data_IF_389327941337
#
_entry.id   IF_389327941337
#
_cell.length_a   1.000
_cell.length_b   1.000
_cell.length_c   1.000
_cell.angle_alpha   90.00
_cell.angle_beta   90.00
_cell.angle_gamma   90.00
#
_symmetry.space_group_name_H-M   'P 1'
#
loop_
_entity.id
_entity.type
_entity.pdbx_description
1 polymer ?
#
# COMPACT_ATOMS: atom_id res chain seq x y z
N UNK A 1 11.58 -16.67 -0.13
CA UNK A 1 11.14 -17.63 0.99
C UNK A 1 9.87 -17.22 1.11
N UNK A 2 9.06 -16.03 1.32
CA UNK A 2 7.74 -15.59 1.90
C UNK A 2 6.71 -16.44 1.07
N UNK A 3 6.97 -16.60 -0.03
CA UNK A 3 6.08 -16.25 -1.03
C UNK A 3 5.72 -17.99 -1.86
N UNK A 4 6.97 -18.74 -1.15
CA UNK A 4 6.07 -20.13 -1.13
C UNK A 4 6.19 -20.76 0.22
N UNK A 5 6.11 -20.15 0.98
CA UNK A 5 5.42 -20.43 2.70
C UNK A 5 3.99 -20.04 2.45
N UNK A 6 3.82 -18.73 1.67
CA UNK A 6 2.29 -18.29 1.66
C UNK A 6 1.25 -19.34 0.96
N UNK A 7 2.57 -19.65 -0.35
CA UNK A 7 1.63 -20.68 -1.30
C UNK A 7 1.43 -22.16 -0.58
N UNK A 8 2.02 -22.65 0.50
CA UNK A 8 2.20 -23.72 0.89
C UNK A 8 1.09 -23.30 2.21
N UNK A 9 0.55 -22.75 2.76
CA UNK A 9 -0.42 -22.22 3.45
C UNK A 9 -2.07 -22.29 3.06
N UNK A 10 -1.86 -21.50 1.64
CA UNK A 10 -2.98 -21.39 0.78
C UNK A 10 -2.87 -23.05 0.33
N UNK A 11 -2.40 -23.83 0.21
CA UNK A 11 -2.59 -25.07 -0.39
C UNK A 11 -3.33 -25.88 1.00
N UNK A 12 -2.65 -25.52 2.24
CA UNK A 12 -3.12 -26.71 3.29
C UNK A 12 -4.67 -25.86 3.65
N UNK A 13 -4.70 -24.46 3.50
CA UNK A 13 -6.18 -23.66 3.92
C UNK A 13 -6.95 -24.04 3.21
N UNK A 14 -7.05 -24.62 1.58
CA UNK A 14 -7.68 -24.92 1.09
C UNK A 14 -7.85 -26.56 0.90
N UNK A 15 -7.17 -27.60 1.63
CA UNK A 15 -7.38 -28.89 2.15
C UNK A 15 -8.12 -28.91 3.26
N UNK A 16 -8.22 -27.51 4.41
CA UNK A 16 -9.04 -27.61 5.36
C UNK A 16 -10.61 -27.16 4.88
N UNK A 17 -10.61 -26.38 4.13
CA UNK A 17 -11.49 -25.73 3.65
C UNK A 17 -11.87 -25.68 2.31
N UNK A 18 -12.78 -26.99 2.00
CA UNK A 18 -12.46 -27.33 -0.12
C UNK A 18 -13.87 -26.41 -0.39
N UNK A 19 -14.81 -25.73 0.47
CA UNK A 19 -15.74 -25.06 0.12
C UNK A 19 -15.56 -24.37 -0.72
N UNK A 20 -14.19 -23.50 -0.84
CA UNK A 20 -13.64 -22.41 -1.40
C UNK A 20 -13.05 -22.45 -2.82
N UNK A 21 -12.17 -23.88 -2.76
CA UNK A 21 -11.28 -24.41 -3.91
C UNK A 21 -11.88 -24.53 -5.24
N UNK A 22 -13.20 -23.78 -5.45
CA UNK A 22 -13.81 -23.59 -6.50
C UNK A 22 -13.83 -22.23 -7.01
N UNK A 23 -14.00 -21.29 -5.96
CA UNK A 23 -14.17 -20.53 -6.44
C UNK A 23 -13.37 -19.45 -6.72
N UNK A 24 -13.34 -18.24 -7.49
CA UNK A 24 -12.37 -16.98 -7.52
C UNK A 24 -11.43 -16.60 -6.81
N UNK A 25 -10.54 -16.93 -7.06
CA UNK A 25 -9.54 -16.42 -6.03
C UNK A 25 -8.82 -15.34 -6.40
N UNK A 26 -8.60 -14.24 -5.85
CA UNK A 26 -7.93 -12.89 -5.50
C UNK A 26 -7.16 -12.74 -4.77
N UNK A 27 -5.82 -11.72 -5.13
CA UNK A 27 -4.88 -11.42 -3.82
C UNK A 27 -5.01 -9.73 -3.71
N UNK A 28 -5.40 -9.84 -2.46
CA UNK A 28 -5.14 -8.06 -2.01
C UNK A 28 -3.98 -7.98 -1.14
N UNK A 29 -3.30 -6.53 -1.10
CA UNK A 29 -2.32 -6.19 -0.57
C UNK A 29 -1.99 -4.64 -0.72
N UNK A 30 -1.07 -4.11 0.50
CA UNK A 30 -0.97 -2.88 0.26
C UNK A 30 0.59 -2.45 0.69
N UNK A 31 1.20 -1.51 0.27
CA UNK A 31 2.72 -1.06 0.57
C UNK A 31 3.36 -1.84 -0.02
N UNK A 32 4.35 -2.72 0.91
CA UNK A 32 5.63 -3.66 0.83
C UNK A 32 4.69 -5.00 -0.12
N UNK A 33 3.55 -5.22 0.08
CA UNK A 33 2.88 -6.20 0.02
C UNK A 33 2.35 -5.80 -1.99
N UNK A 34 3.32 -5.30 -2.44
CA UNK A 34 3.17 -4.65 -3.38
C UNK A 34 4.45 -5.52 -4.04
N UNK A 35 5.61 -6.34 -3.49
CA UNK A 35 6.41 -7.15 -3.84
C UNK A 35 5.41 -8.46 -3.31
N UNK A 36 4.94 -8.82 -2.08
CA UNK A 36 4.25 -10.11 -1.54
C UNK A 36 3.28 -10.81 -2.53
N UNK A 37 2.44 -9.21 -3.02
CA UNK A 37 1.36 -9.89 -4.00
C UNK A 37 1.86 -10.79 -4.87
N UNK A 38 2.55 -9.90 -5.90
CA UNK A 38 2.78 -10.04 -7.54
C UNK A 38 3.83 -11.77 -7.10
N UNK A 39 4.57 -11.79 -6.43
CA UNK A 39 5.22 -13.03 -6.08
C UNK A 39 4.74 -14.03 -5.80
N UNK A 40 3.14 -13.92 -4.63
CA UNK A 40 2.87 -14.98 -4.46
C UNK A 40 1.85 -15.51 -5.40
N UNK A 41 1.20 -14.44 -6.35
CA UNK A 41 0.37 -14.60 -7.58
C UNK A 41 1.19 -15.75 -8.95
N UNK A 42 2.32 -15.24 -8.73
CA UNK A 42 3.40 -15.78 -9.71
C UNK A 42 3.78 -17.55 -9.24
N UNK A 43 3.30 -17.84 -7.72
CA UNK A 43 3.90 -18.83 -7.37
C UNK A 43 2.70 -19.85 -7.74
N UNK A 44 1.14 -19.13 -7.67
CA UNK A 44 0.36 -19.68 -7.61
C UNK A 44 0.04 -20.09 -9.39
N UNK A 45 0.40 -19.14 -9.89
CA UNK A 45 0.28 -19.03 -11.78
C UNK A 45 1.13 -20.36 -12.00
N UNK A 46 2.87 -20.18 -11.49
CA UNK A 46 3.44 -21.52 -12.25
C UNK A 46 2.67 -22.65 -11.65
N UNK A 47 2.51 -22.93 -10.26
CA UNK A 47 1.96 -24.03 -9.63
C UNK A 47 0.67 -24.58 -10.32
N UNK A 48 -0.18 -23.80 -11.23
CA UNK A 48 -1.22 -24.48 -12.03
C UNK A 48 -0.97 -24.69 -13.26
N UNK A 49 0.74 -24.32 -13.84
CA UNK A 49 0.80 -24.70 -14.89
C UNK A 49 0.53 -26.03 -15.14
N UNK A 50 0.04 -26.42 -16.57
CA UNK A 50 0.08 -28.19 -16.81
C UNK A 50 -1.05 -28.74 -15.92
N UNK A 51 -1.72 -28.31 -15.15
CA UNK A 51 -3.02 -28.74 -14.75
C UNK A 51 -4.35 -28.88 -15.53
N UNK A 52 -5.16 -29.88 -15.56
CA UNK A 52 -6.55 -29.92 -16.69
C UNK A 52 -7.44 -28.79 -15.27
N UNK A 53 -7.33 -28.84 -13.82
CA UNK A 53 -7.76 -27.71 -13.09
C UNK A 53 -7.18 -27.58 -12.08
N UNK A 54 -7.25 -25.71 -11.61
CA UNK A 54 -6.41 -25.40 -10.81
C UNK A 54 -6.45 -25.29 -9.52
N UNK A 55 -5.37 -26.03 -8.72
CA UNK A 55 -5.92 -26.19 -7.33
C UNK A 55 -6.25 -25.21 -6.70
N UNK A 56 -5.85 -23.51 -7.03
CA UNK A 56 -6.27 -22.21 -6.62
C UNK A 56 -6.69 -21.49 -7.89
N UNK A 57 -7.68 -21.22 -7.93
CA UNK A 57 -8.43 -20.74 -9.13
C UNK A 57 -8.28 -19.29 -8.85
N UNK A 58 -7.26 -18.67 -9.06
CA UNK A 58 -6.22 -17.63 -9.48
C UNK A 58 -6.74 -16.05 -10.53
N UNK A 59 -7.19 -15.68 -10.38
CA UNK A 59 -8.60 -14.53 -11.11
C UNK A 59 -7.62 -13.12 -11.20
N UNK A 60 -7.10 -12.81 -10.19
CA UNK A 60 -5.72 -11.59 -10.30
C UNK A 60 -5.55 -11.45 -9.17
N UNK A 61 -4.74 -9.83 -8.96
CA UNK A 61 -4.86 -9.02 -7.92
C UNK A 61 -4.42 -8.11 -7.67
N UNK A 62 -4.94 -7.11 -6.95
CA UNK A 62 -5.09 -5.61 -6.96
C UNK A 62 -4.29 -5.17 -5.55
N UNK A 63 -3.27 -4.18 -5.66
CA UNK A 63 -2.20 -3.71 -4.72
C UNK A 63 -2.27 -2.01 -4.69
N UNK A 64 -2.81 -1.60 -3.09
CA UNK A 64 -2.74 -0.30 -3.08
C UNK A 64 -1.14 0.39 -2.99
N UNK A 65 -0.86 2.00 -2.90
CA UNK A 65 0.42 2.39 -2.88
C UNK A 65 1.69 1.64 -3.04
N UNK A 66 1.56 0.99 -3.75
CA UNK A 66 2.25 -0.05 -4.06
C UNK A 66 3.82 -0.04 -4.02
N UNK A 67 4.81 -0.50 -2.91
CA UNK A 67 6.31 -0.88 -4.09
C UNK A 67 6.26 -1.51 -4.80
N UNK A 68 6.97 -1.57 -5.66
CA UNK A 68 6.86 -2.24 -7.35
C UNK A 68 8.16 -2.09 -7.62
N UNK A 69 8.97 -0.96 -7.53
CA UNK A 69 10.57 -1.07 -8.07
C UNK A 69 11.58 0.23 -7.28
N UNK A 70 12.58 -0.13 -7.22
CA UNK A 70 13.44 0.61 -5.93
C UNK A 70 13.95 1.52 -6.92
N UNK A 71 14.34 1.97 -7.77
CA UNK A 71 14.51 2.96 -8.78
C UNK A 71 13.37 3.86 -9.05
N UNK A 72 12.09 3.53 -9.51
CA UNK A 72 10.84 4.04 -9.72
C UNK A 72 10.50 4.96 -8.56
N UNK A 73 10.29 4.15 -7.00
CA UNK A 73 9.75 4.22 -5.86
C UNK A 73 10.56 4.86 -5.33
N UNK A 74 12.08 5.31 -5.14
CA UNK A 74 12.45 6.36 -4.71
C UNK A 74 12.75 7.43 -5.70
N UNK A 75 12.63 7.47 -6.66
CA UNK A 75 12.99 9.24 -7.52
C UNK A 75 11.61 9.40 -7.63
N UNK A 76 10.72 8.86 -7.55
CA UNK A 76 8.59 9.11 -7.51
C UNK A 76 8.61 9.93 -6.18
N UNK A 77 9.14 9.09 -5.14
CA UNK A 77 8.77 9.45 -3.46
C UNK A 77 9.42 10.93 -3.73
N UNK A 78 10.79 11.37 -4.01
CA UNK A 78 11.44 12.29 -3.63
C UNK A 78 10.64 13.57 -4.78
N UNK A 79 10.44 12.85 -6.18
CA UNK A 79 9.73 13.76 -6.79
C UNK A 79 8.17 14.53 -5.94
N UNK A 80 7.40 13.43 -5.21
CA UNK A 80 6.35 13.61 -4.77
C UNK A 80 6.36 14.98 -3.53
N UNK A 81 7.55 14.77 -2.39
CA UNK A 81 8.17 15.49 -1.52
C UNK A 81 8.15 17.04 -2.19
N UNK A 82 8.89 17.07 -3.30
CA UNK A 82 9.14 18.20 -3.90
C UNK A 82 7.93 19.13 -4.86
N UNK A 83 6.89 18.62 -5.25
CA UNK A 83 5.57 19.11 -5.77
C UNK A 83 4.77 19.60 -5.21
N UNK A 84 4.87 18.74 -4.03
CA UNK A 84 4.04 18.93 -2.31
C UNK A 84 4.29 20.02 -1.96
N UNK A 85 5.72 20.35 -1.86
CA UNK A 85 6.16 21.52 -1.16
C UNK A 85 6.58 21.38 0.30
N UNK A 86 6.68 20.19 0.03
CA UNK A 86 7.84 19.75 1.41
C UNK A 86 9.36 19.69 1.41
N UNK A 87 9.96 19.84 0.34
CA UNK A 87 11.53 20.19 0.52
C UNK A 87 11.68 21.07 -0.96
N UNK A 88 11.84 21.81 -0.05
CA UNK A 88 12.77 22.85 -1.17
C UNK A 88 13.96 22.38 -2.49
N UNK A 89 13.78 23.17 -3.34
CA UNK A 89 14.46 23.42 -4.58
C UNK A 89 15.87 22.79 -4.60
N UNK A 90 16.29 23.39 -3.32
CA UNK A 90 17.63 23.24 -2.93
C UNK A 90 17.98 21.48 -2.49
N UNK A 91 17.44 20.95 -2.01
CA UNK A 91 17.20 19.62 -0.97
C UNK A 91 16.58 18.89 -1.97
N UNK A 92 16.01 18.97 -3.26
CA UNK A 92 15.37 18.51 -4.09
C UNK A 92 16.42 17.95 -5.35
N UNK A 93 17.18 19.39 -5.58
CA UNK A 93 18.65 19.08 -6.67
C UNK A 93 19.68 18.32 -5.85
N UNK A 94 19.46 18.20 -4.31
CA UNK A 94 21.14 17.86 -3.73
C UNK A 94 20.93 16.24 -3.58
N UNK A 95 19.63 15.29 -3.20
CA UNK A 95 19.21 14.45 -3.24
C UNK A 95 19.38 13.96 -4.88
N UNK A 96 19.00 14.68 -5.77
CA UNK A 96 18.86 13.94 -6.73
C UNK A 96 20.51 13.76 -7.64
N UNK A 97 21.41 14.66 -6.81
CA UNK A 97 22.92 14.63 -7.30
C UNK A 97 23.53 13.38 -6.11
N UNK A 98 23.21 13.67 -5.06
CA UNK A 98 24.20 12.45 -4.23
C UNK A 98 23.73 11.60 -4.18
N UNK A 99 22.19 10.35 -4.32
CA UNK A 99 21.45 9.84 -4.46
C UNK A 99 21.61 8.89 -5.64
N UNK A 100 22.06 7.42 -5.72
CA UNK A 100 22.50 6.64 -7.11
C UNK A 100 21.10 5.44 -6.94
N UNK A 101 19.92 5.59 -7.71
CA UNK A 101 18.34 4.97 -7.48
C UNK A 101 18.09 4.12 -7.92
N UNK A 102 19.92 3.57 -8.72
CA UNK A 102 19.74 2.51 -9.26
C UNK A 102 20.67 1.26 -8.62
N UNK A 103 21.27 1.78 -7.14
CA UNK A 103 21.88 0.80 -6.40
C UNK A 103 21.07 0.40 -5.14
N UNK A 104 21.04 -0.77 -4.66
CA UNK A 104 20.38 -0.99 -2.88
C UNK A 104 20.97 -0.81 -2.34
N UNK A 105 21.97 0.28 -2.26
CA UNK A 105 22.65 0.52 -0.93
C UNK A 105 22.98 2.09 -1.00
N UNK A 106 22.63 2.61 -0.17
CA UNK A 106 22.84 4.33 0.07
C UNK A 106 24.45 4.51 0.02
N UNK A 107 24.62 5.51 -0.01
CA UNK A 107 26.17 6.76 0.21
C UNK A 107 25.37 7.05 1.53
N UNK A 108 26.59 7.67 1.82
CA UNK A 108 26.41 8.09 3.21
C UNK A 108 26.09 10.06 2.88
N UNK A 109 26.92 10.28 1.73
CA UNK A 109 25.80 11.53 1.00
C UNK A 109 24.16 11.43 0.64
N UNK A 110 23.81 10.16 0.05
CA UNK A 110 22.34 10.57 0.00
C UNK A 110 21.79 10.33 1.37
N UNK A 111 22.26 9.24 1.95
CA UNK A 111 21.10 9.54 3.50
C UNK A 111 21.47 10.79 4.51
N UNK A 112 22.64 11.63 4.69
CA UNK A 112 22.69 12.72 5.21
C UNK A 112 21.49 13.74 4.28
N UNK A 113 21.51 13.85 2.59
CA UNK A 113 20.81 15.03 2.56
C UNK A 113 19.08 14.41 2.34
N UNK A 114 18.93 12.70 2.55
CA UNK A 114 17.23 12.48 2.98
C UNK A 114 16.93 12.78 4.36
N UNK A 115 18.39 12.77 5.42
CA UNK A 115 18.01 12.70 6.62
C UNK A 115 17.66 14.53 6.60
N UNK A 116 18.33 15.11 5.98
CA UNK A 116 18.43 16.92 6.00
C UNK A 116 16.92 16.96 5.51
N UNK A 117 16.37 16.26 4.94
CA UNK A 117 14.83 16.72 4.18
C UNK A 117 14.41 16.37 5.54
N UNK A 118 14.25 15.44 5.77
CA UNK A 118 13.08 14.46 6.88
C UNK A 118 13.48 15.61 8.27
N UNK A 119 14.75 16.00 9.16
CA UNK A 119 15.07 16.33 10.31
C UNK A 119 14.93 17.92 9.97
N UNK A 120 14.85 18.97 8.83
CA UNK A 120 14.76 19.92 8.72
C UNK A 120 13.42 20.63 8.03
N UNK A 121 12.77 19.85 6.95
CA UNK A 121 12.06 20.97 6.17
C UNK A 121 10.82 19.96 6.19
N UNK A 122 10.69 18.64 6.72
CA UNK A 122 8.77 18.22 6.81
C UNK A 122 8.29 18.34 7.67
N UNK A 123 8.86 18.94 8.98
CA UNK A 123 8.17 19.23 10.26
C UNK A 123 7.73 18.05 10.88
N UNK A 124 6.47 18.23 11.93
CA UNK A 124 5.93 16.89 12.10
C UNK A 124 4.72 16.07 11.55
N UNK A 125 4.83 15.47 10.38
CA UNK A 125 3.38 15.61 9.48
C UNK A 125 3.48 14.32 9.54
N UNK A 126 1.98 13.34 9.22
CA UNK A 126 2.15 12.61 9.26
C UNK A 126 2.47 11.77 7.38
N UNK A 127 3.17 11.00 6.84
CA UNK A 127 3.95 11.32 5.74
C UNK A 127 2.81 10.35 5.02
N UNK A 128 2.40 9.41 5.86
CA UNK A 128 1.26 8.05 5.59
C UNK A 128 -0.03 9.05 4.67
N UNK A 129 -0.23 10.00 5.11
CA UNK A 129 -1.20 11.42 4.35
C UNK A 129 -0.99 12.69 4.84
N UNK A 130 -0.14 13.16 3.78
CA UNK A 130 0.59 14.92 4.13
C UNK A 130 -0.75 15.88 4.50
N UNK A 131 -2.13 15.94 4.23
CA UNK A 131 -3.08 16.94 4.51
C UNK A 131 -4.38 16.43 5.82
N UNK A 132 -3.74 14.87 6.74
CA UNK A 132 -4.72 14.73 7.74
C UNK A 132 -3.54 15.16 9.00
N UNK A 133 -4.40 15.22 9.80
CA UNK A 133 -3.45 15.33 11.71
C UNK A 133 -2.86 13.82 11.74
N UNK A 134 -1.38 13.82 12.19
CA UNK A 134 -0.88 13.78 13.27
C UNK A 134 -1.50 12.59 14.74
N UNK A 135 -1.29 11.24 14.80
CA UNK A 135 -0.93 10.65 16.26
C UNK A 135 -0.47 11.80 17.11
N UNK A 136 -1.16 12.82 17.92
CA UNK A 136 -0.59 13.24 19.12
C UNK A 136 -0.64 12.28 20.79
N UNK A 137 0.99 11.87 20.81
CA UNK A 137 1.39 10.84 21.91
C UNK A 137 0.71 11.77 22.93
N UNK A 138 -0.09 11.57 24.06
CA UNK A 138 -0.61 12.06 24.89
C UNK A 138 0.24 12.54 25.71
N UNK A 139 1.07 13.62 25.38
CA UNK A 139 1.48 14.65 26.07
C UNK A 139 0.69 14.66 27.75
N UNK A 140 1.37 14.36 29.13
CA UNK A 140 0.88 14.66 30.00
C UNK A 140 1.17 16.01 29.70
N UNK A 141 -0.29 16.74 29.23
CA UNK A 141 -0.25 18.47 29.45
C UNK A 141 -1.26 18.63 30.68
N UNK A 142 -1.01 18.91 32.03
CA UNK A 142 -1.90 19.72 33.22
C UNK A 142 -1.66 20.82 32.51
N UNK A 143 -2.19 21.53 31.25
CA UNK A 143 -3.08 22.50 30.58
C UNK A 143 -4.30 22.13 30.39
N UNK A 144 -5.20 22.65 31.57
CA UNK A 144 -6.53 22.88 31.31
C UNK A 144 -6.71 23.98 30.85
N UNK A 145 -6.55 24.33 29.32
CA UNK A 145 -7.10 25.10 29.01
C UNK A 145 -8.82 24.80 28.13
N UNK A 146 -9.51 25.45 29.45
CA UNK A 146 -10.76 25.13 28.98
C UNK A 146 -11.26 26.47 28.08
N UNK A 147 -11.14 25.93 26.85
CA UNK A 147 -12.01 26.82 25.72
C UNK A 147 -13.14 26.46 25.82
N UNK A 148 -14.82 27.03 26.48
CA UNK A 148 -15.96 26.49 26.44
C UNK A 148 -16.24 27.11 25.13
N UNK A 149 -16.81 26.30 24.52
CA UNK A 149 -17.79 26.80 22.90
C UNK A 149 -17.11 27.14 22.01
N UNK A 150 -16.22 26.80 21.37
CA UNK A 150 -16.73 26.84 19.67
C UNK A 150 -17.15 25.59 18.75
N UNK A 151 -18.65 26.05 18.28
CA UNK A 151 -19.13 25.48 17.09
C UNK A 151 -18.60 24.50 16.52
N UNK A 152 -16.59 24.64 16.14
CA UNK A 152 -16.06 24.42 15.22
C UNK A 152 -15.31 22.90 15.25
N UNK A 153 -15.44 22.54 16.38
CA UNK A 153 -14.69 20.64 16.35
C UNK A 153 -16.17 20.36 15.79
N UNK A 154 -16.09 20.24 14.26
CA UNK A 154 -16.46 18.98 13.33
C UNK A 154 -15.37 18.06 13.81
N UNK A 155 -15.83 17.26 14.35
CA UNK A 155 -14.65 15.36 14.55
C UNK A 155 -14.94 15.62 12.71
N UNK A 156 -13.84 15.82 12.13
CA UNK A 156 -13.97 15.06 11.05
C UNK A 156 -14.40 13.68 11.01
N UNK A 157 -15.39 13.20 10.75
CA UNK A 157 -16.11 12.47 10.74
C UNK A 157 -15.19 11.28 10.17
N UNK A 158 -14.75 10.16 10.58
CA UNK A 158 -14.38 8.90 10.14
C UNK A 158 -13.01 8.63 10.33
N UNK A 159 -12.13 9.35 10.59
CA UNK A 159 -10.44 9.22 10.85
C UNK A 159 -10.04 9.49 12.29
N UNK A 160 -9.05 8.65 13.15
CA UNK A 160 -8.35 8.62 14.35
C UNK A 160 -7.44 7.90 13.80
N UNK A 161 -6.06 9.01 13.80
CA UNK A 161 -4.56 9.10 13.52
C UNK A 161 -4.08 8.20 14.32
N UNK A 162 -4.69 8.00 15.15
CA UNK A 162 -4.28 7.08 17.13
C UNK A 162 -4.84 5.43 16.64
N UNK A 163 -5.15 5.15 15.44
CA UNK A 163 -6.15 3.73 15.44
C UNK A 163 -5.08 2.68 15.94
N UNK A 164 -3.67 3.02 15.08
CA UNK A 164 -2.74 1.63 15.47
C UNK A 164 -2.67 1.39 17.06
N UNK A 165 -2.50 2.64 18.12
CA UNK A 165 -2.51 2.36 18.84
C UNK A 165 -3.58 1.78 20.12
N UNK A 166 -5.04 2.25 18.95
CA UNK A 166 -5.98 0.99 19.80
C UNK A 166 -5.90 -0.22 19.27
N UNK A 167 -5.37 -0.68 18.23
CA UNK A 167 -5.63 -1.75 17.72
C UNK A 167 -4.75 -2.82 18.88
N UNK A 168 -3.19 -2.50 18.55
CA UNK A 168 -2.18 -3.35 19.42
C UNK A 168 -2.74 -3.82 21.27
N UNK A 169 -3.45 -1.94 21.54
CA UNK A 169 -4.30 -2.62 22.95
C UNK A 169 -5.20 -3.28 23.05
N UNK A 170 -5.88 -3.83 21.85
CA UNK A 170 -6.59 -5.02 21.88
C UNK A 170 -6.72 -6.20 21.54
N UNK A 171 -5.64 -6.67 20.37
CA UNK A 171 -4.99 -7.89 19.45
C UNK A 171 -4.11 -7.90 21.18
N UNK A 172 -3.80 -7.74 22.20
CA UNK A 172 -2.81 -8.13 23.15
C UNK A 172 -3.75 -8.15 24.68
N UNK A 173 -5.15 -7.56 24.65
CA UNK A 173 -5.85 -8.17 25.64
C UNK A 173 -6.34 -10.09 24.95
N UNK A 174 -6.01 -10.44 26.98
CA UNK A 174 -6.05 -12.17 26.63
C UNK A 174 -7.26 -12.49 26.41
N UNK A 175 -8.40 -12.66 26.52
CA UNK A 175 -9.71 -12.77 26.12
C UNK A 175 -9.79 -12.26 24.55
N UNK A 176 -9.39 -11.72 23.79
CA UNK A 176 -9.30 -11.07 22.50
C UNK A 176 -8.29 -12.70 21.87
N UNK A 177 -7.01 -12.76 22.64
CA UNK A 177 -5.94 -14.08 21.85
C UNK A 177 -6.75 -15.28 22.13
N UNK A 178 -7.27 -15.34 23.22
CA UNK A 178 -8.13 -16.61 23.67
C UNK A 178 -9.04 -17.05 22.22
N UNK A 179 -10.08 -15.98 22.02
CA UNK A 179 -11.35 -15.66 20.93
C UNK A 179 -10.61 -16.10 19.49
N UNK A 180 -9.53 -15.53 19.32
CA UNK A 180 -8.73 -15.57 18.12
C UNK A 180 -7.72 -17.48 18.17
N UNK A 181 -7.48 -17.92 18.83
CA UNK A 181 -6.41 -18.88 19.21
C UNK A 181 -5.30 -18.69 18.83
N UNK A 182 -5.14 -17.19 19.46
CA UNK A 182 -3.48 -16.77 19.03
C UNK A 182 -2.79 -17.03 20.54
N UNK A 183 -1.55 -16.96 20.11
CA UNK A 183 -0.91 -17.13 21.73
C UNK A 183 -1.11 -18.37 22.62
N UNK A 184 -1.06 -19.68 21.62
CA UNK A 184 -1.65 -20.78 22.32
C UNK A 184 -0.26 -21.34 22.91
N UNK A 185 0.81 -20.70 22.36
CA UNK A 185 2.08 -21.61 23.23
C UNK A 185 3.10 -20.89 24.05
N UNK A 186 2.54 -19.36 24.31
CA UNK A 186 2.64 -18.67 25.51
C UNK A 186 4.19 -17.72 25.26
N UNK A 187 4.15 -17.13 23.70
CA UNK A 187 4.93 -16.51 23.08
C UNK A 187 5.78 -15.30 24.05
N UNK A 188 7.03 -15.10 24.00
CA UNK A 188 7.76 -13.95 24.80
C UNK A 188 7.00 -12.93 24.76
N UNK A 189 6.63 -11.99 23.68
CA UNK A 189 6.65 -10.87 23.30
C UNK A 189 4.95 -10.56 22.75
N UNK A 190 5.08 -9.59 23.32
CA UNK A 190 3.31 -8.72 22.60
C UNK A 190 3.15 -9.00 21.26
N UNK A 191 1.93 -8.82 20.70
CA UNK A 191 1.56 -8.61 19.63
C UNK A 191 1.84 -7.09 19.05
N UNK A 192 2.67 -6.86 17.93
CA UNK A 192 2.98 -5.51 17.50
C UNK A 192 2.51 -5.46 16.01
N UNK A 193 2.14 -3.99 15.79
CA UNK A 193 1.38 -3.86 14.37
C UNK A 193 2.60 -3.88 13.08
N UNK A 194 3.43 -3.60 13.70
CA UNK A 194 5.50 -3.91 12.50
C UNK A 194 5.92 -4.58 13.92
N UNK A 195 7.08 -5.32 13.13
CA UNK A 195 8.36 -6.17 13.84
C UNK A 195 9.40 -5.46 13.22
N UNK A 196 10.32 -4.71 14.04
CA UNK A 196 11.45 -4.21 13.99
C UNK A 196 12.65 -5.01 13.59
N UNK A 197 12.77 -6.36 14.01
CA UNK A 197 13.32 -7.26 14.21
C UNK A 197 13.60 -7.90 12.63
N UNK A 198 12.85 -8.22 12.27
CA UNK A 198 11.88 -8.33 10.85
C UNK A 198 12.37 -7.36 9.75
N UNK A 199 12.12 -6.12 9.83
CA UNK A 199 12.00 -4.93 8.70
C UNK A 199 13.98 -4.79 8.79
N UNK A 200 14.66 -4.91 10.32
CA UNK A 200 16.16 -4.64 10.05
C UNK A 200 16.89 -5.66 9.82
N UNK A 201 16.45 -6.97 9.78
CA UNK A 201 16.74 -8.22 8.87
C UNK A 201 16.33 -8.73 7.87
N UNK A 202 15.30 -7.88 7.56
CA UNK A 202 14.82 -9.26 5.79
C UNK A 202 15.87 -8.95 4.86
N UNK A 203 16.42 -9.45 4.02
CA UNK A 203 17.22 -9.57 3.50
C UNK A 203 16.65 -9.83 1.85
N UNK A 204 15.90 -11.02 1.90
CA UNK A 204 14.99 -11.43 0.90
C UNK A 204 13.56 -10.31 0.18
N UNK A 205 14.20 -9.29 -0.67
CA UNK A 205 14.14 -8.35 -1.11
C UNK A 205 14.33 -8.06 -2.88
N UNK A 206 12.93 -8.82 -3.81
CA UNK A 206 14.04 -8.45 -5.44
C UNK A 206 13.85 -7.11 -5.45
N UNK A 207 14.87 -6.44 -6.43
CA UNK A 207 14.66 -5.18 -6.78
C UNK A 207 13.53 -4.30 -7.32
N UNK A 208 12.80 -5.32 -8.26
CA UNK A 208 11.30 -5.08 -9.30
C UNK A 208 10.59 -5.89 -9.33
N UNK A 209 9.36 -5.38 -9.07
CA UNK A 209 8.09 -6.95 -9.51
C UNK A 209 7.92 -6.80 -10.66
N UNK A 210 8.16 -5.51 -11.91
CA UNK A 210 8.09 -5.32 -13.31
C UNK A 210 7.92 -6.75 -14.36
N UNK A 211 8.76 -7.30 -14.03
CA UNK A 211 9.15 -9.01 -14.61
C UNK A 211 7.87 -9.93 -14.47
N UNK A 212 7.47 -9.68 -13.08
CA UNK A 212 6.25 -10.08 -12.55
C UNK A 212 5.29 -10.06 -13.53
N UNK A 213 4.84 -8.60 -13.28
CA UNK A 213 3.82 -8.04 -13.74
C UNK A 213 3.94 -8.05 -15.14
N UNK A 214 4.70 -7.96 -15.81
CA UNK A 214 5.08 -8.58 -17.08
C UNK A 214 4.09 -10.07 -17.47
N UNK A 215 5.14 -10.83 -16.95
CA UNK A 215 4.28 -12.23 -16.79
C UNK A 215 2.65 -12.39 -16.79
N UNK A 216 2.63 -11.85 -15.40
CA UNK A 216 1.33 -12.27 -15.08
C UNK A 216 0.00 -11.59 -16.30
N UNK A 217 0.55 -10.81 -16.32
CA UNK A 217 -0.33 -10.10 -17.95
C UNK A 217 -0.45 -10.71 -18.79
N UNK A 218 0.60 -11.28 -19.51
CA UNK A 218 0.56 -12.20 -20.41
C UNK A 218 0.15 -13.08 -19.81
N UNK A 219 -0.31 -13.95 -18.67
CA UNK A 219 -1.06 -15.22 -18.31
C UNK A 219 -2.68 -14.22 -18.27
N UNK A 220 -2.89 -13.25 -18.62
CA UNK A 220 -4.52 -13.05 -18.64
C UNK A 220 -5.23 -12.70 -16.87
N UNK A 221 -3.98 -12.18 -16.49
CA UNK A 221 -4.75 -12.40 -15.09
C UNK A 221 -5.06 -10.98 -14.58
N UNK A 222 -6.22 -10.54 -14.12
CA UNK A 222 -6.28 -9.09 -13.67
C UNK A 222 -5.94 -8.55 -13.29
N UNK A 223 -5.28 -7.26 -13.30
CA UNK A 223 -4.49 -6.83 -12.44
C UNK A 223 -4.43 -5.12 -12.31
N UNK A 224 -5.35 -5.06 -11.19
CA UNK A 224 -5.67 -3.52 -10.78
C UNK A 224 -4.05 -2.88 -9.46
N UNK A 225 -4.01 -1.46 -9.86
CA UNK A 225 -2.63 -0.86 -9.22
C UNK A 225 -3.77 0.40 -8.49
N UNK A 226 -3.64 0.31 -7.40
CA UNK A 226 -4.12 2.23 -7.01
C UNK A 226 -3.28 2.73 -6.04
N UNK A 227 -3.56 3.81 -5.72
CA UNK A 227 -3.06 4.88 -5.13
C UNK A 227 -3.58 6.01 -4.32
N UNK A 228 -3.51 6.21 -2.91
CA UNK A 228 -4.09 7.51 -2.37
C UNK A 228 -3.41 8.35 -2.96
N UNK A 229 -3.82 9.14 -2.89
CA UNK A 229 -3.15 11.42 -3.57
C UNK A 229 -2.71 12.37 -2.73
N UNK A 230 -2.31 11.07 -1.80
CA UNK A 230 -2.16 12.04 -0.33
C UNK A 230 -0.97 11.33 0.26
N UNK A 231 -0.65 10.38 0.28
CA UNK A 231 0.64 9.37 0.15
C UNK A 231 2.27 9.96 0.09
N UNK A 232 3.23 10.49 0.91
CA UNK A 232 4.09 10.65 0.56
C UNK A 232 5.55 9.55 0.44
N UNK A 233 4.99 8.13 1.43
CA UNK A 233 5.87 6.81 1.55
C UNK A 233 5.90 6.55 0.13
N UNK A 234 5.20 5.75 -0.51
CA UNK A 234 4.61 5.25 -2.04
C UNK A 234 3.73 6.02 -2.85
N UNK A 235 3.95 7.20 -3.66
CA UNK A 235 2.95 8.29 -3.88
C UNK A 235 2.56 7.69 -5.55
N UNK A 236 1.77 8.46 -6.03
CA UNK A 236 1.26 8.18 -7.58
C UNK A 236 2.63 8.22 -8.07
N UNK A 237 3.22 9.06 -7.75
CA UNK A 237 4.42 9.52 -9.03
C UNK A 237 5.30 8.23 -9.23
N UNK A 238 5.75 7.62 -8.09
CA UNK A 238 6.36 6.41 -7.76
C UNK A 238 6.03 5.54 -8.39
N UNK A 239 4.38 5.04 -8.11
CA UNK A 239 3.32 3.96 -9.21
C UNK A 239 3.41 4.67 -10.63
N UNK A 240 3.08 5.91 -11.01
CA UNK A 240 3.09 5.97 -12.55
C UNK A 240 4.36 5.46 -13.05
N UNK A 241 5.50 6.28 -12.29
CA UNK A 241 6.75 5.29 -13.19
C UNK A 241 6.94 4.34 -13.22
N UNK A 242 6.66 3.77 -12.45
CA UNK A 242 6.97 2.20 -12.53
C UNK A 242 6.09 1.60 -13.54
N UNK A 243 4.63 1.96 -13.50
CA UNK A 243 3.77 1.65 -14.83
C UNK A 243 4.49 1.91 -16.13
N UNK A 244 4.62 3.31 -16.17
CA UNK A 244 4.81 4.07 -17.48
C UNK A 244 6.17 2.43 -17.85
N UNK A 245 7.08 2.32 -17.14
CA UNK A 245 8.59 1.44 -17.79
C UNK A 245 7.84 -0.22 -18.20
N UNK A 246 6.42 -0.47 -17.88
CA UNK A 246 5.64 -1.30 -17.88
C UNK A 246 5.72 -1.46 -20.07
N UNK A 247 5.51 -0.39 -20.68
CA UNK A 247 4.86 0.49 -21.87
C UNK A 247 3.90 -0.83 -22.31
N UNK A 248 3.28 -0.42 -21.37
CA UNK A 248 1.36 -1.08 -21.91
C UNK A 248 0.92 -0.16 -22.70
N UNK A 249 0.08 -0.92 -23.50
CA UNK A 249 -0.77 -0.26 -24.64
C UNK A 249 -2.23 0.31 -23.43
N UNK A 250 -2.52 1.88 -23.99
CA UNK A 250 -3.32 2.42 -23.10
C UNK A 250 -4.75 2.18 -24.28
N UNK A 251 -5.88 1.58 -23.31
CA UNK A 251 -6.82 1.17 -24.06
C UNK A 251 -7.82 2.20 -23.13
N UNK A 252 -8.02 2.82 -22.31
CA UNK A 252 -8.45 3.97 -22.24
C UNK A 252 -8.03 4.91 -21.33
N UNK A 253 -7.71 6.06 -21.97
CA UNK A 253 -6.82 7.24 -21.70
C UNK A 253 -7.12 7.57 -20.59
N UNK A 254 -6.42 8.53 -19.19
CA UNK A 254 -6.83 8.72 -18.23
C UNK A 254 -8.14 10.16 -18.02
N UNK A 255 -8.76 9.39 -17.11
CA UNK A 255 -10.11 9.50 -17.02
C UNK A 255 -11.09 10.09 -14.93
N UNK A 256 -11.48 10.87 -14.90
CA UNK A 256 -12.11 10.90 -13.63
C UNK A 256 -13.47 9.73 -13.36
N UNK A 257 -12.60 9.14 -12.33
CA UNK A 257 -14.18 8.36 -11.68
C UNK A 257 -14.48 9.23 -10.69
N UNK A 258 -16.00 8.65 -9.95
CA UNK A 258 -17.33 9.07 -9.28
C UNK A 258 -17.67 8.49 -8.35
N UNK A 259 -17.71 8.85 -7.25
CA UNK A 259 -18.17 8.45 -6.07
C UNK A 259 -19.75 9.34 -5.34
N UNK A 260 -20.76 9.21 -5.63
CA UNK A 260 -21.90 10.23 -5.00
C UNK A 260 -22.13 11.25 -5.30
N UNK A 261 -21.59 11.78 -7.17
CA UNK A 261 -21.74 12.72 -7.83
C UNK A 261 -20.91 13.85 -7.27
N UNK A 262 -19.19 13.18 -6.62
CA UNK A 262 -18.17 13.90 -6.51
C UNK A 262 -16.72 12.75 -6.87
N UNK A 263 -16.40 13.63 -7.39
CA UNK A 263 -14.76 13.01 -8.28
C UNK A 263 -14.14 12.10 -6.77
N UNK A 264 -14.06 11.03 -7.06
CA UNK A 264 -13.62 9.59 -6.58
C UNK A 264 -11.69 9.48 -6.55
N UNK A 265 -11.43 10.25 -8.32
CA UNK A 265 -9.98 9.95 -8.33
C UNK A 265 -9.96 10.11 -9.86
N UNK A 266 -8.90 9.13 -10.39
CA UNK A 266 -8.76 9.33 -11.83
C UNK A 266 -8.17 7.68 -11.96
N UNK A 267 -8.51 7.54 -13.32
CA UNK A 267 -8.16 6.31 -13.72
C UNK A 267 -7.71 5.83 -15.37
N UNK A 268 -6.78 4.88 -15.55
CA UNK A 268 -5.79 4.43 -16.99
C UNK A 268 -6.60 2.97 -17.11
N UNK A 269 -7.05 2.44 -18.08
CA UNK A 269 -6.99 1.44 -18.34
C UNK A 269 -6.06 1.24 -19.34
N UNK A 270 -5.15 0.00 -19.21
CA UNK A 270 -3.67 -0.64 -19.79
C UNK A 270 -4.39 -2.10 -20.49
N UNK A 271 -3.86 -2.53 -21.66
CA UNK A 271 -4.35 -3.84 -22.38
C UNK A 271 -3.41 -4.77 -20.70
N UNK A 272 -4.34 -5.33 -19.90
CA UNK A 272 -3.89 -6.01 -18.68
C UNK A 272 -3.85 -5.56 -17.47
N UNK A 273 -3.80 -4.17 -17.55
CA UNK A 273 -4.03 -3.26 -15.97
C UNK A 273 -4.51 -1.99 -16.09
N UNK A 274 -5.16 -2.15 -14.85
CA UNK A 274 -5.50 -1.00 -14.36
C UNK A 274 -5.01 0.18 -13.57
N UNK A 275 -4.79 1.22 -13.65
CA UNK A 275 -4.75 2.12 -12.31
C UNK A 275 -5.70 2.82 -12.32
N UNK A 276 -5.27 3.17 -11.13
CA UNK A 276 -6.66 4.20 -10.52
C UNK A 276 -5.92 5.33 -9.30
N UNK A 277 -6.00 6.52 -8.74
CA UNK A 277 -5.91 6.75 -7.95
C UNK A 277 -7.31 7.24 -6.70
N UNK A 278 -7.25 7.12 -5.49
CA UNK A 278 -8.12 7.90 -4.79
C UNK A 278 -8.06 8.95 -4.03
N UNK A 279 -9.10 10.27 -4.46
CA UNK A 279 -8.80 11.28 -3.76
C UNK A 279 -8.89 11.55 -2.60
N UNK A 280 -8.08 11.94 -1.90
CA UNK A 280 -7.94 12.61 -0.51
C UNK A 280 -7.85 11.31 0.27
N UNK A 281 -7.01 10.42 -0.08
CA UNK A 281 -6.66 9.01 0.24
C UNK A 281 -5.37 9.27 0.76
N UNK A 282 -4.40 8.63 2.09
CA UNK A 282 -3.25 7.82 2.23
C UNK A 282 -3.04 6.97 1.70
N UNK A 283 -1.83 6.11 2.34
CA UNK A 283 -1.12 5.10 2.17
C UNK A 283 -2.08 4.04 2.12
N UNK A 284 -2.95 4.13 3.22
CA UNK A 284 -4.03 3.55 3.82
C UNK A 284 -5.51 3.42 3.15
N UNK A 285 -6.01 3.97 2.04
CA UNK A 285 -6.56 3.92 1.02
C UNK A 285 -8.25 4.00 1.67
N UNK A 286 -8.19 2.28 2.35
CA UNK A 286 -9.63 2.15 2.63
C UNK A 286 -9.80 3.02 4.15
N UNK A 287 -8.89 3.02 5.18
CA UNK A 287 -8.67 3.80 6.16
C UNK A 287 -9.52 5.70 5.94
N UNK A 288 -8.73 6.33 5.02
CA UNK A 288 -8.97 7.47 4.41
C UNK A 288 -9.91 7.50 4.18
N UNK A 289 -10.55 6.44 3.18
CA UNK A 289 -11.64 6.98 2.39
C UNK A 289 -12.48 5.57 1.96
N UNK A 290 -13.01 5.47 2.89
CA UNK A 290 -13.76 3.95 3.18
C UNK A 290 -14.87 3.30 1.53
N UNK A 291 -15.76 4.48 1.43
CA UNK A 291 -16.54 4.62 0.61
C UNK A 291 -16.08 4.25 -0.58
N UNK A 292 -14.80 5.28 -1.05
CA UNK A 292 -14.37 5.25 -2.23
C UNK A 292 -13.49 4.06 -2.77
N UNK A 293 -12.80 3.75 -1.63
CA UNK A 293 -12.17 1.79 -1.40
C UNK A 293 -13.03 1.19 -1.82
N UNK A 294 -14.26 1.19 -1.33
CA UNK A 294 -14.95 -0.12 -1.41
C UNK A 294 -16.08 0.44 -3.08
N UNK A 295 -15.71 1.13 -3.41
CA UNK A 295 -16.82 1.33 -4.68
C UNK A 295 -15.22 0.43 -5.69
N UNK A 296 -14.37 1.00 -5.68
CA UNK A 296 -12.69 0.72 -6.20
C UNK A 296 -12.75 -1.25 -6.17
N UNK A 297 -12.83 -1.73 -5.07
CA UNK A 297 -12.40 -3.17 -4.52
C UNK A 297 -13.58 -3.73 -5.29
N UNK A 298 -15.19 -3.06 -5.32
CA UNK A 298 -16.43 -3.42 -6.08
C UNK A 298 -15.97 -3.79 -7.44
N UNK A 299 -15.45 -2.50 -7.97
CA UNK A 299 -15.46 -2.38 -9.47
C UNK A 299 -14.21 -3.97 -10.03
N UNK A 300 -12.98 -3.57 -9.13
CA UNK A 300 -12.21 -5.00 -9.30
C UNK A 300 -12.88 -6.17 -9.31
N UNK A 301 -13.13 -7.16 -8.33
CA UNK A 301 -14.20 -8.42 -8.06
C UNK A 301 -14.95 -8.08 -9.46
N UNK A 302 -15.82 -7.59 -9.58
CA UNK A 302 -16.58 -7.23 -10.76
C UNK A 302 -16.43 -7.25 -12.26
N UNK A 303 -14.73 -6.70 -12.43
CA UNK A 303 -14.44 -6.67 -13.70
C UNK A 303 -14.82 -5.92 -14.56
N UNK A 304 -15.82 -4.57 -14.11
CA UNK A 304 -16.34 -3.24 -14.44
C UNK A 304 -15.31 -2.70 -14.18
N UNK A 305 -14.76 -1.27 -15.36
CA UNK A 305 -14.71 0.20 -14.98
C UNK A 305 -15.04 0.60 -13.45
N UNK A 306 -14.50 1.72 -13.44
CA UNK A 306 -14.63 2.26 -12.03
C UNK A 306 -15.46 3.41 -13.26
N UNK A 307 -16.49 4.42 -11.95
CA UNK A 307 -18.15 4.62 -12.23
C UNK A 307 -17.67 6.27 -13.15
N UNK A 308 -18.22 6.60 -14.25
CA UNK A 308 -17.27 7.87 -14.47
C UNK A 308 -18.89 8.69 -14.03
N UNK A 309 -19.85 8.68 -13.61
CA UNK A 309 -20.68 9.72 -13.20
C UNK A 309 -21.31 9.26 -11.97
#
# INVERSE_FOLDING_TARGET
>A
MAANDALNFLIKWMSRFPQYRYRDFYIAGESYAGHYVPQLANKIFDYNKGLSKPVINLKGFIVGNAVTDNYYDNIGTVTFWWTHALISDKTYKNILKSCNFTSTESSSKCDDAVSYAMNHEFGSIDQYSIYTPSCKAAENSNTLIRLKNTLIHRRVSGYDPCIESHAEKYYNRADVQKAMHANTTGIPYKWTACSDILLKNWKDAEFSMLPIYKKLIAGGLRIWVFSGDTDSVVPVTATRFSLSHLNLKIQTPWYPWYSSGQVGGWAEVYKGLTFATVRGAGHEVPLFQPRRGFILFQSFLAGKPLPKS
#
